data_IF_642597497780
#
_entry.id   IF_642597497780
#
_cell.length_a   1.000
_cell.length_b   1.000
_cell.length_c   1.000
_cell.angle_alpha   90.00
_cell.angle_beta   90.00
_cell.angle_gamma   90.00
#
_symmetry.space_group_name_H-M   'P 1'
#
loop_
_entity.id
_entity.type
_entity.pdbx_description
1 polymer ?
#
# COMPACT_ATOMS: atom_id res chain seq x y z
N UNK A 1 18.52 -1.85 -18.10
CA UNK A 1 17.47 -2.51 -18.93
C UNK A 1 17.15 -1.49 -19.47
N UNK A 2 16.10 -0.45 -19.26
CA UNK A 2 16.01 0.70 -20.14
C UNK A 2 17.23 1.56 -20.36
N UNK A 3 18.13 2.19 -19.71
CA UNK A 3 19.04 2.85 -20.05
C UNK A 3 20.02 2.12 -21.06
N UNK A 4 20.44 0.74 -21.01
CA UNK A 4 20.86 -0.17 -22.26
C UNK A 4 20.54 -0.34 -23.15
N UNK A 5 18.71 -0.43 -22.94
CA UNK A 5 18.32 -1.13 -24.28
C UNK A 5 17.08 -0.56 -24.65
N UNK A 6 16.68 0.79 -23.67
CA UNK A 6 15.69 1.38 -24.55
C UNK A 6 15.72 2.29 -25.50
N UNK A 7 14.42 2.62 -26.04
CA UNK A 7 14.41 3.94 -27.00
C UNK A 7 14.59 5.51 -26.98
N UNK A 8 15.33 5.91 -27.35
CA UNK A 8 15.47 7.14 -26.75
C UNK A 8 14.34 8.49 -27.43
N UNK A 9 13.41 8.81 -26.02
CA UNK A 9 12.55 9.32 -26.18
C UNK A 9 11.03 8.74 -26.05
N UNK A 10 11.04 7.28 -26.15
CA UNK A 10 10.30 6.51 -25.29
C UNK A 10 10.11 6.57 -23.49
N UNK A 11 8.89 6.30 -23.67
CA UNK A 11 8.36 6.13 -21.88
C UNK A 11 7.86 4.89 -22.13
N UNK A 12 8.38 3.97 -20.29
CA UNK A 12 8.25 3.15 -20.37
C UNK A 12 7.54 2.61 -18.87
N UNK A 13 6.50 2.42 -18.91
CA UNK A 13 5.55 2.22 -17.60
C UNK A 13 6.44 1.17 -16.68
N UNK A 14 6.57 1.37 -15.35
CA UNK A 14 7.10 0.30 -14.62
C UNK A 14 6.13 0.31 -13.02
N UNK A 15 5.95 -1.57 -13.24
CA UNK A 15 4.57 -1.21 -12.00
C UNK A 15 4.84 -2.85 -11.83
N UNK A 16 4.57 -3.46 -10.81
CA UNK A 16 3.99 -5.09 -10.68
C UNK A 16 2.71 -5.14 -11.42
N UNK A 17 3.17 -6.78 -12.28
CA UNK A 17 2.32 -7.22 -13.40
C UNK A 17 0.95 -7.41 -12.10
N UNK A 18 0.77 -7.89 -10.61
CA UNK A 18 -0.46 -7.63 -10.18
C UNK A 18 -0.98 -6.73 -9.05
N UNK A 19 -2.21 -6.10 -9.99
CA UNK A 19 -2.80 -5.30 -9.19
C UNK A 19 -3.49 -5.52 -7.95
N UNK A 20 -2.71 -5.11 -6.74
CA UNK A 20 -3.65 -5.33 -5.14
C UNK A 20 -4.31 -4.64 -4.94
N UNK A 21 -5.27 -4.70 -4.56
CA UNK A 21 -6.55 -3.79 -3.36
C UNK A 21 -5.62 -3.16 -2.03
N UNK A 22 -6.13 -2.28 -1.33
CA UNK A 22 -5.62 -2.08 0.13
C UNK A 22 -5.72 -3.13 0.85
N UNK A 23 -7.14 -3.97 1.24
CA UNK A 23 -6.80 -4.90 1.74
C UNK A 23 -5.73 -5.74 1.11
N UNK A 24 -5.62 -6.24 0.22
CA UNK A 24 -4.83 -7.35 -0.16
C UNK A 24 -3.31 -6.97 0.38
N UNK A 25 -3.03 -5.59 0.19
CA UNK A 25 -1.98 -4.78 0.64
C UNK A 25 -1.07 -5.64 2.01
N UNK A 26 -2.40 -4.88 2.90
CA UNK A 26 -2.50 -5.30 4.32
C UNK A 26 -2.54 -6.34 4.54
N UNK A 27 -3.39 -7.35 4.17
CA UNK A 27 -3.24 -8.87 4.13
C UNK A 27 -1.47 -9.44 4.41
N UNK A 28 -1.19 -9.28 3.31
CA UNK A 28 -0.26 -9.42 2.55
C UNK A 28 0.98 -8.97 3.48
N UNK A 29 1.15 -7.55 4.19
CA UNK A 29 2.26 -7.35 4.93
C UNK A 29 1.72 -7.76 6.37
N UNK A 30 0.53 -8.54 6.89
CA UNK A 30 0.23 -9.51 7.78
C UNK A 30 0.83 -10.68 7.82
N UNK A 31 0.55 -11.38 6.84
CA UNK A 31 1.32 -12.36 6.61
C UNK A 31 3.00 -13.06 6.86
N UNK A 32 3.42 -11.65 5.89
CA UNK A 32 5.14 -11.71 6.37
C UNK A 32 5.09 -11.34 7.46
N UNK A 33 4.75 -10.33 7.98
CA UNK A 33 5.28 -9.79 9.34
C UNK A 33 4.91 -10.79 10.36
N UNK A 34 3.87 -11.98 10.49
CA UNK A 34 3.54 -13.29 11.14
C UNK A 34 2.87 -12.43 11.78
N UNK A 35 2.23 -11.52 11.88
CA UNK A 35 1.16 -10.90 12.41
C UNK A 35 0.03 -11.47 12.43
N UNK A 36 -1.11 -11.40 13.33
CA UNK A 36 -2.46 -11.58 12.82
C UNK A 36 -3.74 -10.29 13.24
N UNK A 37 -3.92 -9.83 12.32
CA UNK A 37 -4.60 -8.60 12.42
C UNK A 37 -6.47 -8.69 11.67
N UNK A 38 -7.10 -7.78 12.45
CA UNK A 38 -8.69 -7.65 12.09
C UNK A 38 -8.60 -6.62 10.95
N UNK A 39 -9.14 -6.86 10.12
CA UNK A 39 -9.50 -5.67 8.78
C UNK A 39 -10.66 -5.12 9.43
N UNK A 40 -11.06 -3.87 9.77
CA UNK A 40 -12.23 -3.01 9.80
C UNK A 40 -12.14 -1.85 8.85
N UNK A 41 -13.18 -2.12 8.33
CA UNK A 41 -13.37 -1.06 6.71
C UNK A 41 -14.00 0.13 7.88
N UNK A 42 -14.39 1.58 7.48
CA UNK A 42 -14.91 2.45 7.76
C UNK A 42 -15.44 2.96 6.54
N UNK A 43 -16.62 3.70 6.91
CA UNK A 43 -17.05 4.89 5.89
C UNK A 43 -16.47 6.11 6.19
N UNK A 44 -16.92 6.85 4.87
CA UNK A 44 -16.57 8.42 5.23
C UNK A 44 -17.24 9.06 6.52
N UNK A 45 -18.55 8.42 6.63
CA UNK A 45 -19.29 8.87 7.67
C UNK A 45 -18.58 8.59 8.96
N UNK A 46 -18.32 7.37 9.11
CA UNK A 46 -17.57 6.58 10.24
C UNK A 46 -16.25 7.42 10.65
N UNK A 47 -15.39 7.62 9.03
CA UNK A 47 -14.39 8.42 9.35
C UNK A 47 -14.78 9.66 10.15
N UNK A 48 -15.02 10.41 9.93
CA UNK A 48 -15.59 11.93 9.73
C UNK A 48 -16.13 12.35 11.45
N UNK A 49 -16.13 11.05 12.18
CA UNK A 49 -16.82 11.10 13.29
C UNK A 49 -15.47 10.60 14.21
N UNK A 50 -14.38 10.77 13.65
CA UNK A 50 -13.04 10.66 14.16
C UNK A 50 -12.26 11.90 14.34
N UNK A 51 -12.83 12.90 12.94
CA UNK A 51 -12.15 13.71 12.17
C UNK A 51 -10.95 13.27 11.24
N UNK A 52 -11.44 12.26 11.13
CA UNK A 52 -10.64 11.74 9.94
C UNK A 52 -11.09 11.74 8.53
N UNK A 53 -10.74 11.61 7.58
CA UNK A 53 -10.72 11.59 5.78
C UNK A 53 -9.59 10.37 5.37
N UNK A 54 -10.60 9.61 4.30
CA UNK A 54 -9.32 8.28 3.53
C UNK A 54 -8.02 8.88 2.94
N UNK A 55 -7.99 10.32 2.80
CA UNK A 55 -6.51 10.71 2.69
C UNK A 55 -5.50 10.91 3.50
N UNK A 56 -6.13 10.58 4.91
CA UNK A 56 -5.23 10.82 6.41
C UNK A 56 -4.21 9.88 6.29
N UNK A 57 -4.76 8.54 5.47
CA UNK A 57 -3.82 6.80 5.54
C UNK A 57 -3.43 6.81 4.11
N UNK A 58 -2.05 7.26 4.24
CA UNK A 58 -0.65 7.10 3.33
C UNK A 58 -1.18 6.05 2.09
N UNK A 59 -1.63 4.78 2.51
CA UNK A 59 -1.78 3.83 1.34
C UNK A 59 -3.08 3.83 0.70
N UNK A 60 -4.00 5.20 0.99
CA UNK A 60 -5.33 4.85 0.52
C UNK A 60 -4.96 5.72 -0.59
N UNK A 61 -5.85 5.44 -1.74
CA UNK A 61 -5.73 5.92 -3.30
C UNK A 61 -7.30 5.98 -3.16
N UNK A 62 -7.93 7.06 -3.52
CA UNK A 62 -9.76 7.67 -4.34
C UNK A 62 -9.92 6.60 -5.59
N UNK A 63 -8.62 6.20 -6.14
CA UNK A 63 -8.54 6.06 -8.15
C UNK A 63 -7.30 5.06 -8.11
N UNK A 64 -7.72 3.93 -8.20
CA UNK A 64 -6.82 2.78 -8.51
C UNK A 64 -5.91 3.34 -9.84
N UNK A 65 -4.78 3.22 -9.76
CA UNK A 65 -3.85 3.53 -10.87
C UNK A 65 -2.98 2.37 -11.95
N UNK A 66 -3.61 2.12 -12.97
CA UNK A 66 -3.52 0.71 -13.56
C UNK A 66 -2.57 1.47 -14.90
N UNK A 67 -1.64 0.73 -15.27
CA UNK A 67 -0.30 0.84 -16.28
C UNK A 67 -0.39 -0.47 -17.39
N UNK A 68 0.23 -0.01 -18.64
CA UNK A 68 0.22 -1.37 -19.44
C UNK A 68 1.80 -1.25 -19.01
N UNK A 69 2.52 -1.98 -18.70
CA UNK A 69 3.76 -2.43 -18.73
C UNK A 69 4.59 -3.12 -19.77
N UNK A 70 4.00 -3.64 -20.75
CA UNK A 70 4.15 -4.65 -21.89
C UNK A 70 5.60 -4.09 -22.88
N UNK A 71 5.95 -2.69 -22.57
CA UNK A 71 6.86 -1.74 -23.53
C UNK A 71 8.26 -2.55 -22.56
N UNK A 72 7.86 -2.01 -21.37
CA UNK A 72 9.22 -2.78 -20.46
C UNK A 72 9.34 -3.99 -20.48
N UNK A 73 8.10 -5.13 -20.26
CA UNK A 73 8.69 -6.20 -20.02
C UNK A 73 9.16 -7.02 -21.62
N UNK A 74 8.95 -6.38 -22.65
CA UNK A 74 9.86 -6.84 -23.99
C UNK A 74 10.98 -6.71 -23.84
N UNK A 75 11.63 -5.72 -23.12
CA UNK A 75 12.97 -5.22 -23.16
C UNK A 75 13.74 -6.40 -22.13
N UNK A 76 12.82 -7.91 -21.57
CA UNK A 76 13.10 -8.39 -20.69
C UNK A 76 13.03 -8.17 -19.30
N UNK A 77 12.77 -6.95 -18.62
CA UNK A 77 12.52 -6.25 -17.29
C UNK A 77 10.98 -7.28 -16.95
N UNK A 78 11.82 -8.06 -15.62
CA UNK A 78 10.73 -8.87 -15.05
C UNK A 78 10.55 -7.91 -13.17
N UNK A 79 9.24 -7.87 -12.66
CA UNK A 79 8.98 -7.65 -11.36
C UNK A 79 9.54 -8.56 -10.47
N UNK A 80 9.85 -7.76 -9.09
CA UNK A 80 10.35 -8.70 -7.98
C UNK A 80 9.30 -9.41 -7.55
N UNK A 81 8.89 -10.28 -7.71
CA UNK A 81 7.45 -11.16 -6.78
C UNK A 81 6.71 -9.77 -5.35
N UNK A 82 5.80 -10.46 -5.44
CA UNK A 82 5.08 -8.70 -4.37
C UNK A 82 5.54 -9.27 -2.84
N UNK A 83 5.45 -10.57 -3.09
CA UNK A 83 5.70 -11.54 -1.43
C UNK A 83 7.21 -11.32 -1.45
N UNK A 84 8.02 -11.58 -1.92
CA UNK A 84 9.58 -11.29 -1.67
C UNK A 84 9.85 -9.90 -1.46
N UNK A 85 9.06 -8.93 -2.58
CA UNK A 85 9.34 -7.55 -2.26
C UNK A 85 8.97 -7.13 -0.78
N UNK A 86 7.81 -7.11 -0.57
CA UNK A 86 7.14 -7.49 1.07
C UNK A 86 8.14 -8.07 1.98
N UNK A 87 8.22 -9.53 1.75
CA UNK A 87 9.37 -9.70 3.10
C UNK A 87 10.63 -8.70 3.12
N UNK A 88 11.34 -8.20 2.17
CA UNK A 88 12.26 -7.56 2.54
C UNK A 88 12.42 -6.01 2.84
N UNK A 89 10.85 -5.56 2.44
CA UNK A 89 10.00 -4.40 3.36
C UNK A 89 9.54 -4.33 4.75
N UNK A 90 9.15 -5.66 4.87
CA UNK A 90 8.82 -5.77 6.28
C UNK A 90 10.18 -5.88 7.42
N UNK A 91 11.37 -6.43 6.71
CA UNK A 91 12.46 -6.85 7.38
C UNK A 91 13.77 -5.30 7.62
N UNK A 92 13.80 -4.63 6.09
CA UNK A 92 14.18 -3.42 6.21
C UNK A 92 13.59 -2.41 7.48
N UNK A 93 11.78 -2.30 7.38
CA UNK A 93 11.29 -1.68 8.28
C UNK A 93 11.94 -1.78 9.79
N UNK A 94 12.00 -3.23 9.94
CA UNK A 94 12.39 -3.82 12.00
C UNK A 94 13.62 -3.59 11.90
N UNK A 95 14.50 -3.41 10.93
CA UNK A 95 15.80 -2.95 11.12
C UNK A 95 16.07 -1.15 11.09
N UNK A 96 14.49 -0.76 11.11
CA UNK A 96 15.01 0.73 11.05
C UNK A 96 14.35 1.42 11.80
N UNK A 97 15.02 2.77 12.25
CA UNK A 97 15.11 3.64 13.10
C UNK A 97 13.12 4.28 12.51
N UNK A 98 12.40 4.23 11.60
CA UNK A 98 11.72 4.55 10.66
C UNK A 98 10.86 3.61 11.10
N UNK A 99 9.28 4.02 11.51
CA UNK A 99 8.60 3.48 12.16
C UNK A 99 6.65 3.93 11.53
N UNK A 100 7.08 5.11 10.77
CA UNK A 100 6.00 5.67 10.27
C UNK A 100 5.03 6.79 11.17
N UNK A 101 5.49 6.38 12.11
CA UNK A 101 4.25 7.01 13.49
C UNK A 101 3.93 8.85 13.13
N UNK A 102 5.23 9.16 12.20
CA UNK A 102 4.85 10.72 11.82
C UNK A 102 3.44 10.89 11.05
N UNK A 103 3.20 9.73 10.59
CA UNK A 103 2.14 9.55 9.14
C UNK A 103 0.87 9.24 9.89
N UNK A 104 0.79 8.96 11.31
CA UNK A 104 -0.33 8.23 12.08
C UNK A 104 -1.55 9.10 12.19
N UNK A 105 -2.62 8.79 12.09
CA UNK A 105 -3.73 10.04 11.68
C UNK A 105 -3.89 9.94 13.49
N UNK A 106 -3.28 9.02 14.49
CA UNK A 106 -3.50 9.17 15.80
C UNK A 106 -4.08 8.23 16.38
N UNK A 107 -4.01 7.23 17.28
CA UNK A 107 -4.40 6.67 18.31
C UNK A 107 -6.10 6.85 18.72
N UNK A 108 -6.12 8.02 19.44
CA UNK A 108 -7.25 8.43 19.55
C UNK A 108 -8.39 8.71 18.50
N UNK A 109 -7.89 8.92 16.93
CA UNK A 109 -8.83 9.36 16.40
C UNK A 109 -9.84 8.09 15.67
N UNK A 110 -8.29 6.84 15.71
CA UNK A 110 -9.07 6.10 15.46
C UNK A 110 -10.28 4.81 16.35
N UNK A 111 -9.97 5.30 17.92
CA UNK A 111 -10.67 4.69 18.64
C UNK A 111 -12.02 5.26 18.38
N UNK A 112 -12.07 6.58 18.36
CA UNK A 112 -13.33 7.23 18.11
C UNK A 112 -14.34 6.50 17.01
N UNK A 113 -13.92 6.51 15.64
CA UNK A 113 -14.33 5.61 14.39
C UNK A 113 -14.75 4.23 14.94
N UNK A 114 -13.68 3.55 15.70
CA UNK A 114 -14.25 2.43 16.16
C UNK A 114 -15.39 2.09 17.10
N UNK A 115 -15.31 2.96 17.94
CA UNK A 115 -16.38 3.39 19.18
C UNK A 115 -17.54 3.63 18.34
N UNK A 116 -17.32 4.16 17.31
CA UNK A 116 -19.37 4.72 16.19
C UNK A 116 -19.79 3.36 15.87
N UNK A 117 -18.77 2.72 15.20
CA UNK A 117 -19.10 1.40 14.28
C UNK A 117 -19.53 0.07 15.30
N UNK A 118 -19.24 0.38 16.95
CA UNK A 118 -19.65 -0.44 17.75
C UNK A 118 -21.32 -0.54 18.14
N UNK A 119 -21.82 0.83 17.74
CA UNK A 119 -22.56 1.88 18.69
C UNK A 119 -23.74 1.19 16.97
N UNK A 120 -23.55 1.19 15.64
CA UNK A 120 -24.34 1.64 14.49
C UNK A 120 -24.65 0.06 14.51
#
# INVERSE_FOLDING_TARGET
IVAERGEPGAAYNVGDRRALTLRETLETIADVAGVDCELVTASDDALAAGGLEPDDFTLYREYPHLLDTCALADLGWESTPVDEAMARTVEEHRESDRDGSEWDPGREAEERVIGVKETL
#
